data_IF_750778861275
#
_entry.id   IF_750778861275
#
_cell.length_a   1.000
_cell.length_b   1.000
_cell.length_c   1.000
_cell.angle_alpha   90.00
_cell.angle_beta   90.00
_cell.angle_gamma   90.00
#
_symmetry.space_group_name_H-M   'P 1'
#
loop_
_entity.id
_entity.type
_entity.pdbx_description
1 polymer ?
#
# COMPACT_ATOMS: atom_id res chain seq x y z
N UNK A 1 -15.56 79.23 -8.97
CA UNK A 1 -14.19 78.22 -8.94
C UNK A 1 -14.51 76.77 -9.84
N UNK A 2 -14.11 76.75 -10.82
CA UNK A 2 -12.33 76.47 -11.73
C UNK A 2 -12.08 75.07 -11.66
N UNK A 3 -12.62 74.37 -12.77
CA UNK A 3 -12.56 73.29 -13.21
C UNK A 3 -10.91 73.17 -13.68
N UNK A 4 -9.99 72.46 -12.89
CA UNK A 4 -8.97 72.08 -13.85
C UNK A 4 -8.13 70.25 -13.42
N UNK A 5 -8.42 69.83 -14.25
CA UNK A 5 -7.24 68.97 -14.63
C UNK A 5 -6.80 67.62 -14.52
N UNK A 6 -7.08 66.41 -14.85
CA UNK A 6 -6.73 65.49 -15.62
C UNK A 6 -5.38 65.18 -14.94
N UNK A 7 -5.63 63.66 -15.02
CA UNK A 7 -4.60 62.33 -14.77
C UNK A 7 -5.38 61.17 -15.51
N UNK A 8 -4.33 61.10 -16.72
CA UNK A 8 -4.73 60.14 -17.69
C UNK A 8 -4.35 58.85 -16.58
N UNK A 9 -5.00 57.96 -16.26
CA UNK A 9 -4.20 56.21 -15.63
C UNK A 9 -3.51 55.96 -16.76
N UNK A 10 -1.87 55.87 -15.99
CA UNK A 10 -0.79 55.30 -16.25
C UNK A 10 -1.28 54.03 -17.06
N UNK A 11 -1.02 53.68 -18.34
CA UNK A 11 -0.66 52.66 -19.25
C UNK A 11 0.55 52.15 -19.11
N UNK A 12 0.62 50.61 -17.67
CA UNK A 12 1.74 50.39 -17.54
C UNK A 12 1.95 49.43 -18.85
N UNK A 13 3.34 49.60 -19.34
CA UNK A 13 3.63 48.51 -20.77
C UNK A 13 3.72 47.10 -20.17
N UNK A 14 3.63 46.60 -20.69
CA UNK A 14 3.79 44.98 -20.66
C UNK A 14 5.24 44.47 -20.94
N UNK A 15 5.78 45.77 -20.99
CA UNK A 15 7.10 45.23 -21.40
C UNK A 15 8.03 45.69 -20.22
N UNK A 16 7.11 46.36 -18.84
CA UNK A 16 7.95 46.93 -17.86
C UNK A 16 7.46 46.17 -17.04
N UNK A 17 6.11 45.56 -16.84
CA UNK A 17 6.33 44.22 -16.02
C UNK A 17 7.22 42.69 -16.37
N UNK A 18 7.36 42.44 -17.86
CA UNK A 18 8.07 41.24 -18.18
C UNK A 18 9.92 41.55 -17.17
N UNK A 19 10.24 42.56 -17.31
CA UNK A 19 11.61 43.25 -16.52
C UNK A 19 11.30 43.29 -15.49
N UNK A 20 9.95 43.35 -14.08
CA UNK A 20 9.82 42.71 -12.79
C UNK A 20 10.16 41.46 -12.79
N UNK A 21 9.31 40.85 -13.37
CA UNK A 21 9.49 39.28 -13.84
C UNK A 21 10.49 38.14 -14.27
N UNK A 22 11.62 39.53 -14.40
CA UNK A 22 12.89 38.60 -15.08
C UNK A 22 14.03 38.80 -13.33
N UNK A 23 14.19 37.94 -12.94
CA UNK A 23 15.53 38.17 -11.74
C UNK A 23 14.67 38.39 -10.02
N UNK A 24 13.68 37.52 -9.82
CA UNK A 24 13.62 37.51 -8.28
C UNK A 24 13.75 35.62 -8.56
N UNK A 25 15.02 35.15 -8.37
CA UNK A 25 15.06 33.72 -7.91
C UNK A 25 14.22 33.79 -6.61
N UNK A 26 13.55 33.05 -6.61
CA UNK A 26 12.78 33.31 -4.68
C UNK A 26 13.61 32.62 -4.16
N UNK A 27 13.34 33.70 -2.71
CA UNK A 27 14.40 33.60 -1.95
C UNK A 27 14.67 32.76 -1.11
N UNK A 28 14.39 31.63 -1.21
CA UNK A 28 13.81 30.35 -0.89
C UNK A 28 14.95 29.25 -1.42
N UNK A 29 15.59 29.10 -2.67
CA UNK A 29 16.92 29.20 -3.57
C UNK A 29 17.77 29.42 -3.37
N UNK A 30 18.05 30.89 -2.55
CA UNK A 30 19.14 31.47 -2.28
C UNK A 30 20.61 30.36 -2.01
N UNK A 31 19.82 29.58 -1.15
CA UNK A 31 20.64 28.42 -0.36
C UNK A 31 21.17 26.90 -1.12
N UNK A 32 20.92 26.85 -2.48
CA UNK A 32 21.12 25.80 -3.21
C UNK A 32 21.83 26.21 -4.26
N UNK A 33 23.11 25.93 -4.34
CA UNK A 33 24.32 25.67 -5.39
C UNK A 33 23.26 25.40 -6.93
N UNK A 34 22.93 26.37 -7.91
CA UNK A 34 22.88 25.51 -9.29
C UNK A 34 23.66 25.08 -9.98
N UNK A 35 23.68 23.93 -10.21
CA UNK A 35 24.41 22.87 -10.81
C UNK A 35 24.65 22.74 -12.46
N UNK A 36 23.11 23.54 -13.00
CA UNK A 36 22.50 23.63 -14.23
C UNK A 36 22.74 24.96 -14.67
N UNK A 37 23.33 26.10 -13.97
CA UNK A 37 23.67 27.91 -14.04
C UNK A 37 24.29 27.85 -15.67
N UNK A 38 22.93 28.41 -16.59
CA UNK A 38 23.77 28.81 -17.81
C UNK A 38 23.31 27.47 -19.44
N UNK A 39 22.42 26.25 -18.74
CA UNK A 39 22.07 25.43 -19.39
C UNK A 39 21.02 26.13 -20.20
N UNK A 40 20.13 25.36 -21.58
CA UNK A 40 19.01 25.50 -21.91
C UNK A 40 17.94 24.74 -21.44
N UNK A 41 16.59 25.44 -21.35
CA UNK A 41 15.65 24.88 -20.98
C UNK A 41 15.68 22.92 -21.18
N UNK A 42 16.03 22.92 -22.21
CA UNK A 42 15.78 21.85 -22.79
C UNK A 42 16.83 20.26 -22.29
N UNK A 43 18.01 20.83 -22.48
CA UNK A 43 18.87 20.18 -21.68
C UNK A 43 18.79 19.96 -20.23
N UNK A 44 18.21 21.28 -19.41
CA UNK A 44 18.07 20.98 -17.71
C UNK A 44 16.77 19.63 -17.96
N UNK A 45 15.62 19.78 -18.70
CA UNK A 45 14.75 18.81 -18.76
C UNK A 45 15.46 16.95 -19.13
N UNK A 46 16.13 17.40 -20.01
CA UNK A 46 16.74 15.46 -20.19
C UNK A 46 17.71 15.24 -19.23
N UNK A 47 18.43 15.96 -18.25
CA UNK A 47 19.37 15.90 -16.99
C UNK A 47 18.38 15.29 -16.03
N UNK A 48 16.77 16.41 -15.62
CA UNK A 48 15.83 15.89 -15.07
C UNK A 48 15.36 14.33 -15.15
N UNK A 49 14.96 14.68 -16.58
CA UNK A 49 14.46 12.75 -16.79
C UNK A 49 15.92 11.68 -16.48
N UNK A 50 17.06 11.71 -16.86
CA UNK A 50 17.79 11.06 -16.55
C UNK A 50 18.17 10.77 -14.48
N UNK A 51 17.87 12.07 -14.00
CA UNK A 51 18.38 11.71 -12.92
C UNK A 51 16.51 11.07 -12.15
N UNK A 52 15.80 11.63 -12.74
CA UNK A 52 14.34 10.39 -12.37
C UNK A 52 14.23 9.33 -12.59
N UNK A 53 14.52 8.74 -13.65
CA UNK A 53 15.05 7.17 -14.17
C UNK A 53 15.73 6.89 -12.94
N UNK A 54 17.02 7.53 -12.59
CA UNK A 54 17.87 6.30 -11.49
C UNK A 54 17.45 6.54 -9.97
N UNK A 55 16.02 8.00 -9.63
CA UNK A 55 15.87 7.55 -8.94
C UNK A 55 14.79 6.42 -8.67
N UNK A 56 14.09 6.44 -9.61
CA UNK A 56 12.98 5.38 -9.72
C UNK A 56 13.33 3.93 -9.66
N UNK A 57 14.69 3.63 -10.68
CA UNK A 57 15.21 2.22 -10.62
C UNK A 57 15.61 1.97 -9.47
N UNK A 58 16.07 2.56 -8.77
CA UNK A 58 16.69 2.34 -7.17
C UNK A 58 15.23 2.37 -6.04
N UNK A 59 14.51 3.32 -6.04
CA UNK A 59 13.82 3.68 -4.89
C UNK A 59 12.35 2.50 -4.46
N UNK A 60 11.66 3.10 -6.31
CA UNK A 60 10.06 2.44 -6.79
C UNK A 60 10.63 0.52 -6.45
N UNK A 61 11.30 -0.26 -7.39
CA UNK A 61 10.72 -1.25 -7.35
C UNK A 61 11.15 -2.09 -5.89
N UNK A 62 12.33 -1.52 -5.03
CA UNK A 62 12.61 -2.17 -3.59
C UNK A 62 11.41 -1.67 -2.55
N UNK A 63 11.19 -0.19 -2.70
CA UNK A 63 9.66 0.06 -1.80
C UNK A 63 8.36 -0.67 -2.69
N UNK A 64 8.33 -1.28 -3.51
CA UNK A 64 7.22 -1.99 -4.11
C UNK A 64 7.82 -3.32 -3.83
N UNK A 65 8.46 -3.86 -3.53
CA UNK A 65 8.92 -5.53 -3.07
C UNK A 65 8.49 -5.50 -1.42
N UNK A 66 8.61 -4.44 -0.69
CA UNK A 66 8.62 -3.99 0.89
C UNK A 66 6.64 -4.00 0.81
N UNK A 67 6.28 -3.82 0.34
CA UNK A 67 4.45 -3.63 0.04
C UNK A 67 4.09 -5.13 -0.63
N UNK A 68 4.73 -5.52 -1.59
CA UNK A 68 4.32 -6.95 -1.68
C UNK A 68 4.06 -7.84 -0.85
N UNK A 69 5.44 -7.87 -0.39
CA UNK A 69 5.22 -8.87 1.18
C UNK A 69 4.80 -8.19 1.87
N UNK A 70 4.47 -7.18 2.45
CA UNK A 70 3.60 -7.17 3.69
C UNK A 70 2.24 -7.40 3.06
N UNK A 71 1.83 -7.05 1.98
CA UNK A 71 0.44 -7.45 1.70
C UNK A 71 0.05 -8.93 1.25
N UNK A 72 1.24 -9.48 1.27
CA UNK A 72 1.06 -11.24 1.52
C UNK A 72 0.98 -11.43 2.66
N UNK A 73 1.85 -11.15 3.29
CA UNK A 73 2.06 -11.38 5.00
C UNK A 73 0.10 -11.09 5.50
N UNK A 74 -0.48 -10.47 5.63
CA UNK A 74 -1.77 -9.55 5.27
C UNK A 74 -2.84 -10.16 5.23
N UNK A 75 -2.55 -10.85 4.25
CA UNK A 75 -3.81 -11.69 3.30
C UNK A 75 -3.34 -13.46 3.80
N UNK A 76 -2.55 -13.40 4.05
CA UNK A 76 -2.25 -15.46 4.01
C UNK A 76 -3.07 -15.95 4.68
N UNK A 77 -4.05 -14.97 5.93
CA UNK A 77 -4.85 -15.78 6.91
C UNK A 77 -5.99 -15.87 6.32
N UNK A 78 -6.18 -15.88 5.22
CA UNK A 78 -7.65 -15.80 4.60
C UNK A 78 -7.29 -17.68 4.09
N UNK A 79 -6.03 -17.75 2.97
CA UNK A 79 -5.45 -19.22 2.78
C UNK A 79 -5.35 -20.02 3.90
N UNK A 80 -4.35 -19.60 4.84
CA UNK A 80 -4.57 -20.36 6.20
C UNK A 80 -5.43 -21.00 6.71
N UNK A 81 -6.98 -20.51 6.62
CA UNK A 81 -8.70 -20.46 7.00
C UNK A 81 -9.01 -21.70 6.11
N UNK A 82 -8.28 -21.72 4.88
CA UNK A 82 -8.81 -23.02 4.43
C UNK A 82 -7.86 -24.18 4.42
N UNK A 83 -6.89 -23.98 4.90
CA UNK A 83 -6.37 -25.06 5.18
C UNK A 83 -6.18 -25.15 6.75
N UNK A 84 -7.16 -25.14 7.10
CA UNK A 84 -7.43 -25.70 8.39
C UNK A 84 -7.44 -24.80 9.70
N UNK A 85 -6.65 -23.60 9.66
CA UNK A 85 -6.21 -22.68 10.99
C UNK A 85 -7.73 -22.76 11.97
N UNK A 86 -9.28 -22.36 11.37
CA UNK A 86 -10.20 -22.22 12.48
C UNK A 86 -10.38 -23.57 12.78
N UNK A 87 -10.39 -24.91 12.28
CA UNK A 87 -10.59 -25.90 13.15
C UNK A 87 -9.41 -26.34 13.98
N UNK A 88 -8.52 -26.32 13.76
CA UNK A 88 -6.83 -26.72 14.69
C UNK A 88 -7.21 -25.84 15.87
N UNK A 89 -7.42 -24.36 15.82
CA UNK A 89 -7.61 -23.47 16.89
C UNK A 89 -9.04 -23.29 17.50
N UNK A 90 -10.00 -23.96 16.89
CA UNK A 90 -11.57 -24.22 17.56
C UNK A 90 -11.98 -22.59 17.69
N UNK A 91 -12.18 -22.42 16.26
CA UNK A 91 -12.55 -21.01 16.38
C UNK A 91 -13.69 -21.09 15.53
N UNK A 92 -14.88 -20.29 16.47
CA UNK A 92 -16.07 -19.79 15.88
C UNK A 92 -15.66 -18.64 14.45
N UNK A 93 -16.55 -18.56 13.62
CA UNK A 93 -16.49 -17.40 12.42
C UNK A 93 -16.68 -16.47 13.09
N UNK A 94 -17.05 -15.83 13.93
CA UNK A 94 -17.06 -14.32 14.88
C UNK A 94 -15.22 -14.56 15.43
N UNK A 95 -15.06 -15.40 15.82
CA UNK A 95 -13.80 -15.28 16.06
C UNK A 95 -13.17 -15.21 15.06
N UNK A 96 -12.88 -15.67 14.01
CA UNK A 96 -11.92 -15.14 12.81
C UNK A 96 -12.30 -14.52 12.76
N UNK A 97 -12.94 -13.65 11.98
CA UNK A 97 -13.51 -12.41 11.96
C UNK A 97 -12.65 -11.30 12.44
N UNK A 98 -13.36 -11.27 14.25
CA UNK A 98 -12.49 -10.62 15.32
C UNK A 98 -10.98 -10.84 15.36
N UNK A 99 -10.73 -11.78 14.89
CA UNK A 99 -9.31 -12.10 14.44
C UNK A 99 -8.19 -11.20 13.28
N UNK A 100 -9.34 -10.90 12.03
CA UNK A 100 -9.30 -10.19 11.04
C UNK A 100 -8.97 -8.51 11.39
N UNK A 101 -10.22 -8.06 12.37
CA UNK A 101 -10.39 -6.66 12.96
C UNK A 101 -9.30 -6.68 13.41
N UNK A 102 -8.79 -7.08 14.38
CA UNK A 102 -7.83 -6.99 15.84
C UNK A 102 -6.56 -6.46 15.33
N UNK A 103 -6.20 -6.95 13.77
CA UNK A 103 -5.03 -5.76 12.73
C UNK A 103 -5.30 -5.01 13.04
N UNK A 104 -6.37 -4.51 11.78
CA UNK A 104 -6.86 -3.16 11.62
C UNK A 104 -6.63 -2.01 12.79
N UNK A 105 -7.53 -2.37 14.19
CA UNK A 105 -7.14 -1.71 14.94
C UNK A 105 -6.23 -1.48 15.59
N UNK A 106 -5.32 -2.08 16.14
CA UNK A 106 -3.94 -1.98 16.18
C UNK A 106 -3.26 -1.05 14.79
N UNK A 107 -3.45 -1.36 13.98
CA UNK A 107 -2.85 -1.01 13.02
C UNK A 107 -2.90 1.03 12.79
N UNK A 108 -4.44 1.52 12.56
CA UNK A 108 -4.96 2.95 12.67
C UNK A 108 -4.79 3.21 13.90
N UNK A 109 -4.67 2.80 14.77
CA UNK A 109 -3.67 3.59 16.19
C UNK A 109 -2.51 4.11 16.20
N UNK A 110 -1.77 2.94 16.32
CA UNK A 110 -0.17 3.45 15.67
C UNK A 110 0.03 3.87 14.62
N UNK A 111 -0.51 4.54 13.44
CA UNK A 111 -0.79 5.16 12.11
C UNK A 111 0.10 6.33 12.37
N UNK A 112 -1.07 7.09 12.88
CA UNK A 112 -0.30 8.57 13.22
C UNK A 112 1.14 8.64 14.32
N UNK A 113 1.04 7.80 14.85
CA UNK A 113 2.30 7.84 16.03
C UNK A 113 3.45 7.22 15.24
N UNK A 114 3.74 6.09 14.37
CA UNK A 114 4.76 5.69 13.53
C UNK A 114 5.50 6.82 12.36
N UNK A 115 4.32 7.45 12.29
CA UNK A 115 4.59 8.52 10.70
C UNK A 115 5.51 9.34 11.50
N UNK A 116 5.29 10.20 13.20
CA UNK A 116 5.69 11.06 13.27
C UNK A 116 7.21 10.86 13.82
N UNK A 117 7.34 9.22 13.93
CA UNK A 117 8.31 8.55 14.61
C UNK A 117 9.33 8.69 13.38
N UNK A 118 8.98 8.46 12.23
CA UNK A 118 10.02 8.26 10.95
C UNK A 118 10.45 9.51 10.42
N UNK A 119 9.76 10.74 10.92
CA UNK A 119 9.90 12.53 10.63
C UNK A 119 11.21 12.06 11.63
N UNK A 120 11.16 11.72 13.21
CA UNK A 120 12.29 11.59 14.02
C UNK A 120 13.74 10.71 13.36
N UNK A 121 13.48 9.65 12.77
CA UNK A 121 14.32 8.08 13.02
C UNK A 121 14.50 8.61 11.43
N UNK A 122 15.71 7.84 11.26
CA UNK A 122 16.25 7.88 10.05
C UNK A 122 15.32 6.78 9.13
N UNK A 123 14.72 6.56 7.94
CA UNK A 123 13.95 5.93 6.72
C UNK A 123 14.59 4.31 6.76
N UNK A 124 16.25 4.65 6.70
CA UNK A 124 16.98 3.63 6.58
C UNK A 124 17.13 2.37 7.57
N UNK A 125 16.93 3.05 8.93
CA UNK A 125 16.70 2.25 9.99
C UNK A 125 15.34 2.06 10.26
N UNK A 126 14.54 2.91 10.04
CA UNK A 126 13.08 2.70 10.60
C UNK A 126 12.26 1.59 10.06
N UNK A 127 12.51 1.63 8.42
CA UNK A 127 11.49 0.84 8.08
C UNK A 127 12.12 -0.63 7.73
N UNK A 128 13.31 -0.60 7.45
CA UNK A 128 14.14 -2.27 8.39
C UNK A 128 13.89 -2.72 9.36
N UNK A 129 14.07 -2.19 10.51
CA UNK A 129 13.67 -2.17 12.26
C UNK A 129 12.54 -2.98 11.78
N UNK A 130 11.11 -2.08 11.70
CA UNK A 130 9.83 -2.64 11.45
C UNK A 130 8.99 -4.14 10.64
N UNK A 131 9.94 -4.18 9.31
CA UNK A 131 10.45 -4.98 8.43
C UNK A 131 10.73 -6.54 9.46
N UNK A 132 11.74 -6.48 10.67
CA UNK A 132 12.06 -7.13 11.10
C UNK A 132 11.11 -7.92 12.35
N UNK A 133 10.59 -6.59 12.56
CA UNK A 133 9.80 -6.70 14.05
C UNK A 133 8.50 -7.39 13.89
N UNK A 134 7.65 -7.33 12.87
CA UNK A 134 6.92 -7.73 11.79
C UNK A 134 6.98 -9.12 11.36
N UNK A 135 8.21 -9.22 10.79
CA UNK A 135 8.34 -10.58 10.14
C UNK A 135 8.40 -11.71 11.45
N UNK A 136 9.05 -11.24 12.45
CA UNK A 136 9.19 -12.09 13.31
C UNK A 136 7.70 -12.32 14.29
N UNK A 137 6.65 -11.30 14.27
CA UNK A 137 5.56 -11.73 14.55
C UNK A 137 4.72 -12.34 13.52
N UNK A 138 5.41 -12.67 12.73
CA UNK A 138 4.29 -13.84 10.94
C UNK A 138 4.90 -15.16 11.35
N UNK A 139 6.46 -15.19 12.40
CA UNK A 139 6.52 -16.32 12.40
C UNK A 139 6.53 -17.20 13.60
N UNK A 140 5.92 -16.23 14.58
CA UNK A 140 5.26 -16.43 15.07
C UNK A 140 3.53 -16.26 15.22
N UNK A 141 3.05 -16.77 14.45
CA UNK A 141 1.86 -17.04 13.95
C UNK A 141 1.60 -18.35 13.43
N UNK A 142 2.94 -18.95 13.18
CA UNK A 142 2.42 -19.83 12.51
C UNK A 142 3.18 -21.16 13.82
N UNK A 143 3.22 -20.28 14.93
CA UNK A 143 3.82 -20.98 16.67
C UNK A 143 2.77 -21.05 17.59
N UNK A 144 1.86 -20.78 17.34
CA UNK A 144 0.47 -20.38 17.82
C UNK A 144 -0.69 -21.96 18.21
N UNK A 145 -1.11 -22.09 19.27
CA UNK A 145 -2.06 -23.39 19.56
C UNK A 145 -3.27 -23.22 20.19
N UNK A 146 -3.49 -21.59 20.17
CA UNK A 146 -4.95 -21.47 20.96
C UNK A 146 -5.35 -19.81 20.00
N UNK A 147 -6.67 -19.89 19.80
CA UNK A 147 -7.44 -18.24 19.45
C UNK A 147 -6.53 -16.94 20.25
N UNK A 148 -6.28 -16.82 21.87
CA UNK A 148 -5.56 -15.64 22.61
C UNK A 148 -4.66 -15.41 21.52
N UNK A 149 -3.95 -16.45 21.41
CA UNK A 149 -1.96 -16.82 21.22
C UNK A 149 -2.39 -15.76 19.34
N UNK A 150 -3.38 -16.31 18.88
CA UNK A 150 -3.42 -15.84 17.29
C UNK A 150 -3.51 -13.91 17.29
N UNK A 151 -5.05 -14.07 18.39
CA UNK A 151 -4.92 -12.53 18.71
C UNK A 151 -4.03 -11.54 19.32
N UNK A 152 -3.23 -11.87 20.10
CA UNK A 152 -2.14 -11.48 20.80
C UNK A 152 -0.95 -11.01 19.51
N UNK A 153 -0.55 -11.89 18.86
CA UNK A 153 0.56 -12.00 17.35
C UNK A 153 -0.27 -11.32 16.70
N UNK A 154 -1.36 -10.85 16.07
CA UNK A 154 -1.88 -10.29 15.25
C UNK A 154 -2.13 -8.63 15.60
N UNK A 155 -2.22 -8.18 16.94
CA UNK A 155 -2.27 -7.06 17.38
C UNK A 155 -0.91 -6.79 17.10
N UNK A 156 0.36 -7.55 17.44
CA UNK A 156 1.54 -6.84 17.12
C UNK A 156 2.19 -6.56 16.14
N UNK A 157 1.40 -7.53 14.93
CA UNK A 157 2.02 -7.27 14.08
C UNK A 157 1.27 -5.93 13.07
N UNK A 158 -0.32 -5.72 13.42
CA UNK A 158 -0.89 -4.45 12.98
C UNK A 158 0.19 -3.59 13.56
N UNK A 159 0.27 -3.09 15.25
CA UNK A 159 1.24 -2.23 15.60
C UNK A 159 2.89 -2.35 14.35
N UNK A 160 3.37 -3.18 14.41
CA UNK A 160 4.73 -3.33 13.59
C UNK A 160 4.79 -2.76 12.30
N UNK A 161 3.46 -3.46 11.84
CA UNK A 161 3.50 -2.71 9.85
C UNK A 161 2.82 -1.64 9.96
N UNK A 162 2.01 -1.02 11.34
CA UNK A 162 1.22 0.96 10.80
C UNK A 162 2.25 1.48 9.96
N UNK A 163 3.58 1.21 10.17
CA UNK A 163 4.83 2.86 9.69
C UNK A 163 5.05 2.10 8.00
N UNK A 164 4.89 1.44 7.56
CA UNK A 164 5.10 1.27 6.22
C UNK A 164 4.67 1.67 5.37
N UNK A 165 3.13 1.92 5.35
CA UNK A 165 2.40 2.69 3.96
C UNK A 165 2.37 3.64 4.34
N UNK A 166 2.33 4.57 4.79
CA UNK A 166 2.74 6.26 5.41
C UNK A 166 3.91 6.52 5.30
N UNK A 167 4.81 5.64 5.72
CA UNK A 167 6.33 5.77 5.73
C UNK A 167 6.77 6.14 4.08
N UNK A 168 6.22 5.41 3.46
CA UNK A 168 6.89 4.87 1.82
C UNK A 168 6.08 6.37 1.55
N UNK A 169 4.88 6.45 1.77
CA UNK A 169 4.25 7.80 1.18
C UNK A 169 4.99 8.78 1.91
N UNK A 170 5.35 9.33 2.71
CA UNK A 170 5.75 10.49 3.01
C UNK A 170 7.49 10.58 2.85
N UNK A 171 8.14 9.22 3.16
CA UNK A 171 9.24 9.32 2.06
C UNK A 171 9.88 9.62 0.46
N UNK A 172 8.58 8.96 -0.21
CA UNK A 172 8.47 9.10 -1.59
C UNK A 172 8.19 10.82 -1.87
N UNK A 173 7.57 11.53 -0.92
CA UNK A 173 7.05 12.86 -1.32
C UNK A 173 8.21 13.80 -1.00
N UNK A 174 9.54 12.88 -0.16
CA UNK A 174 10.61 13.87 0.34
C UNK A 174 11.76 13.30 -0.98
N UNK A 175 11.47 12.85 -2.05
CA UNK A 175 12.00 12.59 -2.99
C UNK A 175 11.55 12.85 -4.54
N UNK A 176 10.06 13.24 -4.66
CA UNK A 176 9.82 13.37 -5.93
C UNK A 176 8.55 14.89 -5.64
N UNK A 177 8.52 15.20 -7.15
CA UNK A 177 7.84 16.62 -6.90
C UNK A 177 6.15 15.98 -6.81
N UNK A 178 5.07 16.75 -6.44
CA UNK A 178 3.62 16.57 -6.44
C UNK A 178 2.89 16.08 -7.56
N UNK A 179 3.73 16.66 -8.88
CA UNK A 179 2.99 15.82 -10.60
C UNK A 179 3.88 14.88 -10.44
N UNK A 180 4.91 14.25 -9.65
CA UNK A 180 5.33 13.26 -9.92
C UNK A 180 5.64 11.99 -9.24
N UNK A 181 4.90 12.32 -7.74
CA UNK A 181 4.39 11.68 -6.76
C UNK A 181 3.26 10.41 -7.07
N UNK A 182 1.58 11.06 -7.65
CA UNK A 182 1.64 10.08 -7.77
C UNK A 182 1.13 8.72 -8.86
N UNK A 183 1.76 8.58 -9.84
CA UNK A 183 2.20 7.70 -10.60
C UNK A 183 3.42 6.89 -9.88
N UNK A 184 4.25 6.97 -8.70
CA UNK A 184 5.39 6.39 -8.43
C UNK A 184 4.09 5.74 -7.18
N UNK A 185 3.35 6.63 -6.63
CA UNK A 185 2.50 5.85 -5.10
C UNK A 185 1.57 4.89 -6.18
N UNK A 186 0.74 5.07 -7.22
CA UNK A 186 -0.20 4.30 -7.86
C UNK A 186 1.40 2.56 -8.02
N UNK A 187 2.04 2.63 -8.70
CA UNK A 187 3.34 1.70 -9.01
C UNK A 187 3.50 1.21 -7.57
N UNK A 188 3.90 1.64 -6.73
CA UNK A 188 3.83 1.31 -5.47
C UNK A 188 2.93 0.41 -4.76
N UNK A 189 1.68 0.96 -5.29
CA UNK A 189 0.57 0.15 -4.49
C UNK A 189 0.01 -0.91 -5.67
N UNK A 190 0.28 -1.25 -6.74
CA UNK A 190 0.05 -2.10 -7.83
C UNK A 190 0.82 -3.82 -6.84
N UNK A 191 1.81 -2.91 -6.31
CA UNK A 191 2.22 -4.27 -5.50
C UNK A 191 1.24 -4.85 -4.75
N UNK A 192 0.52 -4.52 -4.00
CA UNK A 192 -0.68 -5.43 -3.59
C UNK A 192 -1.67 -6.29 -4.18
N UNK A 193 -2.11 -5.88 -5.60
CA UNK A 193 -2.61 -6.85 -6.56
C UNK A 193 -1.92 -8.15 -7.12
N UNK A 194 -1.16 -7.26 -7.27
CA UNK A 194 0.60 -8.52 -7.20
C UNK A 194 0.46 -9.65 -6.29
N UNK A 195 0.40 -8.93 -5.02
CA UNK A 195 0.16 -10.15 -3.91
C UNK A 195 -0.38 -10.89 -3.77
N UNK A 196 -1.69 -10.30 -4.02
CA UNK A 196 -3.31 -10.65 -3.95
C UNK A 196 -3.56 -11.94 -5.15
N UNK A 197 -2.99 -11.58 -6.98
CA UNK A 197 -2.67 -12.87 -7.63
C UNK A 197 -1.67 -14.15 -7.25
N UNK A 198 -0.87 -13.96 -6.80
CA UNK A 198 -0.01 -14.47 -6.21
C UNK A 198 0.23 -15.28 -5.11
N UNK A 199 0.06 -14.93 -4.12
CA UNK A 199 0.07 -15.61 -2.63
C UNK A 199 -0.94 -16.79 -2.66
N UNK A 200 -2.12 -16.95 -2.86
CA UNK A 200 -2.86 -17.97 -2.85
C UNK A 200 -1.97 -19.30 -3.63
N UNK A 201 -1.29 -19.12 -4.85
CA UNK A 201 -0.36 -20.18 -5.47
C UNK A 201 0.83 -20.41 -4.69
N UNK A 202 1.16 -19.46 -3.97
CA UNK A 202 2.44 -19.88 -2.77
C UNK A 202 1.92 -20.18 -1.77
N UNK A 203 0.97 -19.82 -1.04
CA UNK A 203 -0.08 -20.82 0.08
C UNK A 203 0.17 -21.69 -0.31
N UNK A 204 -0.81 -22.16 -1.35
CA UNK A 204 -0.98 -23.32 -1.97
C UNK A 204 0.13 -24.56 -2.36
N UNK A 205 1.40 -24.39 -2.48
CA UNK A 205 2.69 -25.23 -2.89
C UNK A 205 2.79 -24.58 -1.55
N UNK A 206 3.28 -23.78 -0.46
CA UNK A 206 3.64 -24.38 0.88
C UNK A 206 2.96 -25.31 2.14
N UNK A 207 1.19 -25.53 1.63
CA UNK A 207 0.28 -26.12 2.40
C UNK A 207 0.83 -27.57 2.25
N UNK A 208 1.18 -28.06 1.12
CA UNK A 208 1.77 -29.33 1.00
C UNK A 208 2.98 -30.00 1.59
N UNK A 209 3.51 -29.22 2.86
CA UNK A 209 4.42 -29.00 3.77
C UNK A 209 3.08 -29.63 5.16
N UNK A 210 2.05 -29.77 4.77
CA UNK A 210 1.00 -30.48 6.25
C UNK A 210 2.27 -31.58 6.79
N UNK A 211 1.73 -31.72 7.84
CA UNK A 211 2.79 -33.25 8.38
C UNK A 211 4.44 -32.93 9.02
N UNK A 212 5.09 -31.82 7.92
CA UNK A 212 6.44 -31.89 7.65
C UNK A 212 6.81 -31.24 9.18
N UNK A 213 7.79 -31.75 10.03
CA UNK A 213 7.83 -31.46 11.65
C UNK A 213 6.72 -31.46 12.34
N UNK A 214 5.74 -31.86 12.36
CA UNK A 214 4.57 -32.08 13.03
C UNK A 214 3.92 -31.64 13.05
N UNK A 215 3.82 -30.32 12.05
CA UNK A 215 3.17 -29.17 12.17
C UNK A 215 2.26 -29.06 10.78
N UNK A 216 0.82 -28.50 11.15
CA UNK A 216 0.13 -28.23 9.76
C UNK A 216 0.34 -27.35 8.64
N UNK A 217 0.04 -27.62 7.69
CA UNK A 217 0.42 -26.89 6.30
C UNK A 217 0.08 -25.50 6.63
N UNK A 218 -0.95 -24.96 7.19
CA UNK A 218 -0.86 -23.15 7.81
C UNK A 218 0.12 -22.95 8.02
N UNK A 219 0.62 -23.60 9.24
CA UNK A 219 1.82 -23.10 10.17
C UNK A 219 2.52 -22.85 9.42
N UNK A 220 2.96 -23.48 8.08
CA UNK A 220 4.16 -23.52 7.26
C UNK A 220 4.23 -22.49 6.59
N UNK A 221 3.10 -21.55 6.09
CA UNK A 221 2.72 -20.82 5.28
C UNK A 221 3.17 -19.52 6.42
N UNK A 222 2.94 -19.49 7.49
CA UNK A 222 3.19 -17.97 8.39
C UNK A 222 4.69 -18.18 8.84
N UNK A 223 5.50 -19.43 8.57
CA UNK A 223 7.10 -19.63 9.56
C UNK A 223 7.60 -19.33 8.15
N UNK A 224 7.12 -19.89 6.96
CA UNK A 224 8.30 -19.54 5.37
C UNK A 224 8.46 -18.09 5.13
N UNK A 225 6.76 -17.58 5.40
CA UNK A 225 6.96 -16.35 4.13
C UNK A 225 7.57 -15.30 5.33
N UNK A 226 6.86 -15.60 6.95
CA UNK A 226 7.70 -14.66 8.07
C UNK A 226 9.48 -14.61 7.75
N UNK A 227 10.19 -15.76 7.93
CA UNK A 227 11.44 -15.81 7.32
C UNK A 227 11.82 -15.36 6.00
N UNK A 228 10.96 -15.05 5.10
CA UNK A 228 11.20 -14.83 3.95
C UNK A 228 11.17 -12.98 4.52
N UNK A 229 10.19 -12.33 4.88
CA UNK A 229 10.31 -11.21 5.37
C UNK A 229 11.33 -10.62 6.04
N UNK A 230 11.59 -11.13 7.54
CA UNK A 230 13.06 -11.18 8.39
C UNK A 230 13.97 -10.99 7.20
N UNK A 231 14.33 -12.12 6.13
CA UNK A 231 16.00 -11.60 5.17
C UNK A 231 15.31 -10.33 4.51
N UNK A 232 15.05 -10.43 3.85
CA UNK A 232 14.21 -8.82 3.22
C UNK A 232 14.60 -7.58 4.28
N UNK A 233 14.28 -7.65 5.52
CA UNK A 233 14.11 -6.68 6.63
C UNK A 233 15.69 -6.86 6.81
N UNK A 234 16.38 -7.41 6.74
CA UNK A 234 17.99 -7.12 6.89
C UNK A 234 18.44 -6.76 5.64
N UNK A 235 18.05 -7.25 4.81
CA UNK A 235 18.41 -6.52 3.22
C UNK A 235 17.88 -5.18 3.33
N UNK A 236 17.00 -4.84 3.58
CA UNK A 236 16.49 -3.74 3.67
C UNK A 236 17.47 -2.11 4.44
N UNK A 237 18.10 -3.10 5.03
CA UNK A 237 19.37 -2.10 5.74
C UNK A 237 20.51 -1.11 5.06
N UNK A 238 20.55 -2.31 3.69
CA UNK A 238 21.90 -1.15 2.61
C UNK A 238 20.66 -0.82 1.41
N UNK A 239 19.13 -1.16 1.04
CA UNK A 239 18.50 -1.23 -0.04
C UNK A 239 17.87 0.47 0.30
N UNK A 240 17.61 0.61 1.69
CA UNK A 240 16.77 1.50 1.84
C UNK A 240 17.66 2.40 2.17
N UNK A 241 17.47 4.13 1.35
CA UNK A 241 17.75 5.29 1.19
C UNK A 241 17.41 5.60 2.50
N UNK A 242 18.32 6.86 2.79
CA UNK A 242 17.95 8.06 3.57
C UNK A 242 17.36 9.27 2.65
N UNK A 243 16.92 10.07 3.47
CA UNK A 243 16.47 11.59 2.97
C UNK A 243 17.54 11.82 1.86
N UNK A 244 17.39 12.79 0.62
CA UNK A 244 17.98 13.38 -0.25
C UNK A 244 19.54 13.87 0.01
N UNK A 245 19.09 14.53 1.39
CA UNK A 245 20.31 15.37 2.04
C UNK A 245 20.81 13.21 2.60
N UNK A 246 22.97 13.46 2.58
CA UNK A 246 22.90 12.21 3.06
C UNK A 246 22.94 11.35 2.52
N UNK A 247 21.74 11.23 1.24
CA UNK A 247 21.62 10.17 -0.15
C UNK A 247 23.15 9.74 -0.72
N UNK A 248 23.73 8.93 -0.72
CA UNK A 248 25.39 7.84 -0.70
C UNK A 248 25.09 7.90 -2.21
N UNK A 249 24.28 7.38 -3.40
CA UNK A 249 24.04 6.70 -4.47
C UNK A 249 23.92 7.86 -5.34
N UNK A 250 23.80 9.57 -4.75
CA UNK A 250 23.65 10.37 -5.83
C UNK A 250 25.35 11.74 -5.65
N UNK A 251 25.55 11.86 -7.10
CA UNK A 251 26.59 12.65 -6.67
C UNK A 251 26.26 14.13 -6.11
N UNK A 252 27.17 14.96 -5.66
CA UNK A 252 26.96 16.34 -4.97
C UNK A 252 26.22 16.71 -5.97
N UNK A 253 25.84 17.21 -7.62
CA UNK A 253 25.47 18.06 -8.67
C UNK A 253 24.09 17.48 -8.46
N UNK A 254 24.27 15.83 -8.43
CA UNK A 254 22.62 15.05 -8.83
C UNK A 254 21.95 15.48 -7.55
N UNK A 255 22.72 15.21 -6.03
CA UNK A 255 21.85 15.84 -5.01
C UNK A 255 22.05 17.37 -4.56
N UNK A 256 22.04 18.41 -5.20
CA UNK A 256 21.54 19.60 -5.19
C UNK A 256 20.23 19.49 -6.55
N UNK A 257 20.43 19.17 -7.32
CA UNK A 257 19.34 19.51 -8.39
C UNK A 257 18.13 18.39 -7.27
N UNK A 258 18.15 17.62 -6.79
CA UNK A 258 16.90 16.96 -6.33
C UNK A 258 16.22 17.61 -5.21
N UNK A 259 17.04 18.46 -4.69
CA UNK A 259 16.80 19.94 -3.12
C UNK A 259 16.10 21.01 -4.40
N UNK A 260 16.92 21.75 -4.70
CA UNK A 260 16.58 22.48 -5.99
C UNK A 260 15.25 22.50 -6.59
N UNK A 261 14.48 21.13 -6.42
CA UNK A 261 13.71 20.95 -7.23
C UNK A 261 12.54 20.79 -6.39
N UNK A 262 12.67 20.40 -5.08
CA UNK A 262 11.83 20.02 -4.61
C UNK A 262 11.67 21.21 -3.71
N UNK A 263 12.40 22.79 -3.47
CA UNK A 263 12.84 23.66 -3.01
C UNK A 263 11.49 24.35 -3.90
N UNK A 264 11.73 24.32 -5.40
CA UNK A 264 10.63 25.09 -6.33
C UNK A 264 9.29 24.45 -6.15
N UNK A 265 9.27 23.14 -5.65
CA UNK A 265 7.86 22.75 -5.48
C UNK A 265 6.93 22.83 -4.22
N UNK A 266 8.13 23.45 -3.29
CA UNK A 266 7.62 23.94 -1.80
C UNK A 266 6.86 22.39 -1.10
N UNK A 267 7.74 21.30 -1.23
CA UNK A 267 7.51 20.63 -0.67
C UNK A 267 8.55 20.45 0.93
N UNK A 268 7.96 20.06 1.77
CA UNK A 268 8.39 20.26 3.66
C UNK A 268 9.68 19.35 3.54
N UNK A 269 10.25 19.18 2.59
CA UNK A 269 11.60 18.28 2.66
C UNK A 269 12.68 18.84 2.31
N UNK A 270 12.86 20.17 1.38
CA UNK A 270 13.95 21.44 1.59
C UNK A 270 14.20 22.00 2.78
N UNK A 271 13.03 22.27 3.18
CA UNK A 271 13.21 23.08 4.56
C UNK A 271 12.50 22.08 6.19
N UNK A 272 13.32 22.17 6.84
CA UNK A 272 13.04 21.04 7.84
C UNK A 272 12.01 21.57 8.99
N UNK A 273 10.90 21.12 8.51
CA UNK A 273 9.32 21.28 9.09
C UNK A 273 9.45 21.68 10.15
N UNK A 274 8.97 21.78 11.46
CA UNK A 274 8.74 21.36 12.34
C UNK A 274 7.33 21.37 12.61
N UNK A 275 7.02 19.79 13.09
CA UNK A 275 5.68 19.09 13.51
C UNK A 275 5.38 20.31 14.70
N UNK A 276 4.02 20.79 14.09
CA UNK A 276 3.36 22.12 14.85
C UNK A 276 2.06 21.21 15.10
N UNK A 277 1.35 21.19 16.19
CA UNK A 277 -0.01 20.85 16.90
C UNK A 277 -1.12 21.56 16.11
N UNK A 278 -0.83 22.94 15.94
CA UNK A 278 -1.45 23.56 15.40
C UNK A 278 -2.14 23.14 13.73
N UNK A 279 -1.29 22.71 12.98
CA UNK A 279 -1.59 22.01 11.68
C UNK A 279 -2.42 20.09 12.15
N UNK A 280 -2.21 19.78 13.06
CA UNK A 280 -2.88 18.49 13.07
C UNK A 280 -4.39 19.05 13.37
N UNK A 281 -4.79 19.57 14.91
CA UNK A 281 -5.87 20.29 14.44
C UNK A 281 -6.62 21.40 13.46
N UNK A 282 -5.98 21.92 12.79
CA UNK A 282 -6.21 22.28 11.35
C UNK A 282 -6.54 21.24 10.40
N UNK A 283 -5.99 20.41 10.05
CA UNK A 283 -6.93 18.81 9.49
C UNK A 283 -7.71 18.28 9.74
N UNK A 284 -7.70 17.74 11.07
CA UNK A 284 -9.29 18.10 12.29
C UNK A 284 -10.46 18.45 11.58
N UNK A 285 -9.91 19.99 12.05
CA UNK A 285 -11.48 20.75 11.38
C UNK A 285 -11.53 20.93 10.07
N UNK A 286 -10.69 20.51 9.05
CA UNK A 286 -11.56 20.51 7.97
C UNK A 286 -12.09 19.75 7.29
N UNK A 287 -12.87 19.48 6.71
CA UNK A 287 -14.03 19.11 6.71
C UNK A 287 -13.77 17.89 5.42
N UNK A 288 -12.73 18.77 4.40
CA UNK A 288 -12.13 17.77 3.25
C UNK A 288 -11.92 16.37 3.62
N UNK A 289 -11.04 16.80 4.72
CA UNK A 289 -10.14 15.35 5.50
C UNK A 289 -11.17 13.88 5.37
N UNK A 290 -12.51 14.58 6.14
CA UNK A 290 -13.55 13.52 6.76
C UNK A 290 -14.14 13.44 5.66
N UNK A 291 -14.49 13.62 4.02
CA UNK A 291 -14.87 13.98 3.21
C UNK A 291 -13.80 12.42 2.12
N UNK A 292 -13.02 13.04 1.72
CA UNK A 292 -11.77 12.11 1.85
C UNK A 292 -11.77 10.57 2.42
N UNK A 293 -11.62 10.92 3.60
CA UNK A 293 -11.42 9.44 4.44
C UNK A 293 -12.39 8.96 4.44
N UNK A 294 -13.67 9.41 4.00
CA UNK A 294 -15.10 8.60 3.97
C UNK A 294 -15.45 7.41 2.33
N UNK A 295 -14.72 8.25 1.21
CA UNK A 295 -14.49 8.24 -0.21
C UNK A 295 -13.47 6.76 0.10
N UNK A 296 -12.15 7.36 0.77
CA UNK A 296 -11.24 6.15 1.04
C UNK A 296 -11.96 5.22 1.52
N UNK A 297 -12.52 4.74 2.88
CA UNK A 297 -13.23 3.82 3.27
C UNK A 297 -14.01 3.45 2.37
N UNK A 298 -14.62 4.26 1.57
CA UNK A 298 -15.42 2.85 0.42
C UNK A 298 -14.76 2.05 -0.08
N UNK A 299 -13.54 2.73 -0.91
CA UNK A 299 -12.53 2.10 -1.97
C UNK A 299 -11.48 0.77 -0.92
N UNK A 300 -11.19 0.71 0.58
CA UNK A 300 -10.75 0.15 0.96
C UNK A 300 -11.31 -1.36 1.39
N UNK A 301 -12.65 -0.92 1.98
CA UNK A 301 -13.47 -1.63 2.85
C UNK A 301 -13.66 -3.16 1.60
N UNK A 302 -14.27 -2.59 0.42
CA UNK A 302 -14.30 -3.29 -0.80
C UNK A 302 -12.92 -4.21 -1.22
N UNK A 303 -11.77 -3.37 -0.94
CA UNK A 303 -10.13 -4.06 -1.33
C UNK A 303 -10.00 -4.91 -0.75
N UNK A 304 -10.46 -4.91 0.68
CA UNK A 304 -9.98 -6.17 1.86
C UNK A 304 -10.76 -7.20 2.11
N UNK A 305 -12.35 -6.78 1.95
CA UNK A 305 -13.41 -7.79 1.66
C UNK A 305 -13.18 -8.62 0.42
N UNK A 306 -12.82 -8.02 -0.71
CA UNK A 306 -11.98 -9.24 -1.12
C UNK A 306 -11.12 -10.04 -1.21
N UNK A 307 -9.61 -9.12 -0.86
CA UNK A 307 -8.57 -10.05 -0.77
C UNK A 307 -8.57 -10.79 0.43
N UNK A 308 -9.30 -10.72 1.92
CA UNK A 308 -9.36 -11.84 2.66
C UNK A 308 -10.51 -13.00 2.39
N UNK A 309 -11.08 -12.75 2.02
CA UNK A 309 -12.00 -13.88 2.04
C UNK A 309 -12.64 -14.41 0.27
N UNK A 310 -11.38 -14.05 -1.01
CA UNK A 310 -11.59 -14.44 -1.92
C UNK A 310 -10.96 -16.20 -1.82
N UNK A 311 -10.31 -16.31 -1.16
CA UNK A 311 -9.88 -18.18 -1.41
C UNK A 311 -10.59 -18.84 -0.74
N UNK A 312 -11.64 -18.18 0.57
CA UNK A 312 -12.93 -19.00 1.01
C UNK A 312 -14.10 -18.97 -0.15
N UNK A 313 -14.38 -17.67 -1.30
CA UNK A 313 -15.50 -17.30 -1.87
C UNK A 313 -14.76 -18.68 -3.19
N UNK A 314 -13.71 -18.62 -3.44
CA UNK A 314 -13.35 -19.90 -4.62
C UNK A 314 -13.60 -21.28 -4.08
N UNK A 315 -13.30 -21.70 -2.58
CA UNK A 315 -13.43 -22.73 -1.97
C UNK A 315 -14.99 -23.30 -2.06
N UNK A 316 -15.91 -22.08 -1.87
CA UNK A 316 -17.29 -21.94 -1.83
C UNK A 316 -18.06 -22.59 -3.15
N UNK A 317 -17.64 -21.89 -3.77
CA UNK A 317 -17.67 -21.77 -5.61
C UNK A 317 -17.08 -23.05 -6.14
N UNK A 318 -16.32 -23.55 -5.87
CA UNK A 318 -15.67 -25.28 -6.23
C UNK A 318 -16.27 -26.41 -6.13
N UNK A 319 -17.53 -26.47 -5.21
CA UNK A 319 -17.87 -27.51 -4.75
C UNK A 319 -19.18 -27.60 -5.65
N UNK A 320 -18.82 -28.38 -6.54
CA UNK A 320 -19.79 -29.48 -7.99
C UNK A 320 -19.24 -30.20 -8.40
N UNK A 321 -18.29 -30.33 -8.92
CA UNK A 321 -17.45 -31.45 -10.03
C UNK A 321 -15.94 -31.27 -10.33
N UNK A 322 -15.07 -30.61 -9.80
CA UNK A 322 -13.81 -30.75 -9.75
C UNK A 322 -12.82 -30.19 -8.20
N UNK A 323 -11.89 -31.38 -8.09
CA UNK A 323 -11.21 -30.79 -6.86
C UNK A 323 -10.29 -29.47 -7.07
N UNK A 324 -10.37 -28.58 -5.97
CA UNK A 324 -9.45 -27.45 -6.33
C UNK A 324 -8.41 -27.61 -6.92
N UNK A 325 -8.23 -27.63 -7.92
CA UNK A 325 -6.54 -27.43 -8.50
C UNK A 325 -6.98 -26.01 -9.03
N UNK A 326 -5.82 -24.90 -8.01
CA UNK A 326 -4.85 -24.19 -9.09
C UNK A 326 -5.32 -23.67 -10.07
N UNK A 327 -5.52 -24.33 -11.18
CA UNK A 327 -6.45 -23.07 -12.40
C UNK A 327 -7.46 -22.36 -12.51
N UNK A 328 -8.10 -22.64 -11.17
CA UNK A 328 -9.46 -21.68 -11.15
C UNK A 328 -8.87 -20.08 -10.43
N UNK A 329 -8.01 -20.10 -10.24
CA UNK A 329 -7.84 -18.94 -9.44
C UNK A 329 -7.21 -18.09 -11.30
N UNK A 330 -6.54 -18.50 -11.66
CA UNK A 330 -6.13 -17.98 -12.86
C UNK A 330 -7.13 -17.95 -14.08
N UNK A 331 -7.67 -18.71 -13.60
CA UNK A 331 -9.20 -18.72 -14.86
C UNK A 331 -10.39 -17.20 -14.61
N UNK A 332 -10.18 -17.38 -13.40
CA UNK A 332 -11.44 -16.10 -12.58
C UNK A 332 -10.84 -14.66 -13.03
N UNK A 333 -9.68 -15.01 -13.18
CA UNK A 333 -8.53 -13.41 -12.95
C UNK A 333 -8.20 -13.06 -14.71
N UNK A 334 -7.99 -14.09 -15.50
CA UNK A 334 -7.87 -14.11 -16.93
C UNK A 334 -8.73 -14.04 -17.88
N UNK A 335 -9.96 -14.82 -17.43
CA UNK A 335 -11.04 -15.12 -18.09
C UNK A 335 -12.06 -14.09 -17.64
N UNK A 336 -11.54 -12.73 -18.30
CA UNK A 336 -13.05 -11.81 -18.41
C UNK A 336 -14.43 -12.73 -18.88
N UNK A 337 -14.60 -13.80 -18.65
CA UNK A 337 -15.51 -14.24 -19.09
C UNK A 337 -17.25 -13.88 -18.51
N UNK A 338 -17.79 -13.06 -18.59
CA UNK A 338 -19.45 -12.28 -18.86
C UNK A 338 -19.36 -13.68 -17.96
N UNK A 339 -20.34 -13.15 -17.04
CA UNK A 339 -21.35 -14.09 -15.61
C UNK A 339 -22.50 -14.48 -16.20
N UNK A 340 -22.93 -14.40 -17.64
CA UNK A 340 -23.61 -14.77 -18.25
C UNK A 340 -24.45 -16.47 -18.31
N UNK A 341 -23.88 -17.41 -18.41
CA UNK A 341 -23.70 -18.64 -18.75
C UNK A 341 -23.78 -19.90 -17.64
N UNK A 342 -23.94 -19.55 -16.22
CA UNK A 342 -24.49 -20.07 -15.00
C UNK A 342 -26.15 -20.43 -14.70
N UNK A 343 -26.69 -19.40 -15.37
CA UNK A 343 -28.08 -19.21 -14.91
C UNK A 343 -29.02 -20.43 -15.67
N UNK A 344 -28.74 -21.16 -17.01
CA UNK A 344 -29.52 -21.66 -17.96
C UNK A 344 -28.85 -23.24 -18.03
N UNK A 345 -29.44 -24.16 -16.90
CA UNK A 345 -29.71 -25.37 -16.81
C UNK A 345 -31.25 -26.24 -16.38
N UNK A 346 -32.15 -25.98 -17.10
CA UNK A 346 -33.29 -26.52 -16.64
C UNK A 346 -33.09 -28.14 -16.10
N UNK A 347 -33.56 -28.67 -14.99
CA UNK A 347 -33.14 -30.18 -14.32
C UNK A 347 -34.73 -30.86 -15.49
N UNK A 348 -34.21 -31.17 -16.19
CA UNK A 348 -35.21 -32.32 -16.62
C UNK A 348 -34.37 -33.41 -15.82
N UNK A 349 -35.05 -33.86 -14.66
CA UNK A 349 -35.08 -35.37 -14.32
C UNK A 349 -36.67 -36.02 -14.22
N UNK A 350 -36.76 -36.54 -15.42
CA UNK A 350 -38.08 -37.59 -15.26
C UNK A 350 -38.56 -37.60 -13.81
N UNK A 351 -39.94 -37.23 -13.59
CA UNK A 351 -40.72 -37.44 -12.21
C UNK A 351 -41.79 -38.50 -12.83
N UNK A 352 -41.61 -39.96 -12.69
CA UNK A 352 -42.65 -40.72 -12.90
C UNK A 352 -43.47 -41.09 -11.52
N UNK A 353 -44.69 -41.21 -11.69
CA UNK A 353 -45.48 -42.24 -10.87
C UNK A 353 -45.81 -40.83 -9.48
N UNK A 354 -47.11 -40.19 -9.17
CA UNK A 354 -47.71 -40.87 -8.63
C UNK A 354 -49.58 -40.16 -9.18
N UNK A 355 -50.26 -40.57 -10.02
CA UNK A 355 -51.72 -39.97 -10.01
C UNK A 355 -52.46 -40.85 -9.05
N UNK A 356 -52.87 -39.81 -8.11
CA UNK A 356 -54.07 -40.16 -7.27
C UNK A 356 -55.18 -38.76 -7.18
N UNK A 357 -55.81 -39.24 -7.94
CA UNK A 357 -56.62 -37.90 -8.11
C UNK A 357 -58.01 -38.99 -7.52
N UNK A 358 -58.62 -38.45 -6.24
CA UNK A 358 -59.86 -38.23 -5.35
C UNK A 358 -61.65 -38.58 -6.88
N UNK A 359 -61.55 -39.70 -6.80
CA UNK A 359 -62.93 -39.84 -7.08
C UNK A 359 -63.89 -40.25 -5.67
N UNK A 360 -65.04 -39.55 -5.09
CA UNK A 360 -66.27 -39.86 -4.21
C UNK A 360 -67.18 -40.70 -5.00
N UNK A 361 -68.14 -40.83 -4.53
CA UNK A 361 -68.87 -42.08 -4.96
C UNK A 361 -70.35 -41.59 -5.73
N UNK A 362 -70.72 -42.47 -6.91
CA UNK A 362 -72.11 -43.03 -6.71
C UNK A 362 -72.33 -44.20 -7.79
#
# INVERSE_FOLDING_TARGET
MAVTADEKPAVVSLADTEKELGSKVPDKLAGFEDPDAGLSEEEKARIDRKLLWKLDLRLVPWLSLLYLVSFLDRTNIGNAKIDGLSKDLGMSPDQYNATLTIFFVSYSVFEPLTNILLKRLRPSIFIPSIMIAWGICMTCMGLVKNYSGLMAVRWFLGLSEAGLFPGVGYFLSCWYKRSEFGVRMAIFFSAAALAGSFGGLLAAAIAKMDGVGGKQGWAWIFILEGLVTIVIGFISFWCVYDFPDRATFLSPADRARVLRRLAADQQSSAEHEEFKMSYFWASVKDWKTWTGAIIYMGADGSLYAFSLFVPTIINELGTKKHKPSIVNILEVFMTNRPFRQQATAPSARSCSVCHHTLRLPS
#
